data_IF_334121835313
#
_entry.id   IF_334121835313
#
_cell.length_a   1.000
_cell.length_b   1.000
_cell.length_c   1.000
_cell.angle_alpha   90.00
_cell.angle_beta   90.00
_cell.angle_gamma   90.00
#
_symmetry.space_group_name_H-M   'P 1'
#
loop_
_entity.id
_entity.type
_entity.pdbx_description
1 polymer ?
#
# COMPACT_ATOMS: atom_id res chain seq x y z
N UNK A 1 -8.23 27.79 -12.27
CA UNK A 1 -7.53 26.57 -12.61
C UNK A 1 -6.32 26.30 -12.60
N UNK A 2 -5.48 27.09 -13.38
CA UNK A 2 -4.34 27.03 -13.65
C UNK A 2 -3.23 27.05 -12.56
N UNK A 3 -3.85 28.31 -11.49
CA UNK A 3 -2.96 28.49 -10.25
C UNK A 3 -3.08 27.03 -9.20
N UNK A 4 -4.53 26.49 -9.45
CA UNK A 4 -4.66 25.29 -8.31
C UNK A 4 -3.69 24.14 -9.10
N UNK A 5 -3.92 23.72 -10.18
CA UNK A 5 -3.60 23.05 -11.34
C UNK A 5 -1.63 23.15 -10.51
N UNK A 6 -1.74 23.60 -10.86
CA UNK A 6 0.09 23.96 -10.10
C UNK A 6 0.54 24.02 -8.76
N UNK A 7 -0.09 24.29 -7.80
CA UNK A 7 -0.19 23.92 -6.77
C UNK A 7 -0.20 22.42 -6.35
N UNK A 8 -1.34 21.85 -6.69
CA UNK A 8 -0.92 20.67 -6.98
C UNK A 8 -0.02 19.43 -7.40
N UNK A 9 0.17 19.73 -8.43
CA UNK A 9 2.24 19.66 -9.41
C UNK A 9 2.71 19.86 -8.00
N UNK A 10 3.26 21.11 -7.44
CA UNK A 10 4.36 21.29 -6.60
C UNK A 10 3.93 20.51 -5.45
N UNK A 11 2.92 20.35 -5.09
CA UNK A 11 2.75 19.41 -3.74
C UNK A 11 2.74 17.97 -3.79
N UNK A 12 2.96 17.16 -4.75
CA UNK A 12 3.05 15.82 -5.66
C UNK A 12 4.78 16.05 -5.37
N UNK A 13 5.32 17.22 -6.29
CA UNK A 13 6.67 16.95 -6.73
C UNK A 13 7.03 16.85 -5.11
N UNK A 14 7.12 17.66 -3.87
CA UNK A 14 7.51 18.02 -2.79
C UNK A 14 7.00 16.44 -2.09
N UNK A 15 6.14 15.68 -2.06
CA UNK A 15 5.79 14.49 -1.58
C UNK A 15 6.86 13.46 -1.84
N UNK A 16 6.49 13.21 -3.64
CA UNK A 16 7.67 12.42 -4.23
C UNK A 16 9.42 12.73 -3.71
N UNK A 17 9.25 13.87 -3.64
CA UNK A 17 11.37 14.15 -3.50
C UNK A 17 11.07 13.43 -1.50
N UNK A 18 10.42 14.06 -0.69
CA UNK A 18 10.15 13.52 0.67
C UNK A 18 9.88 11.93 0.41
N UNK A 19 9.31 11.09 0.02
CA UNK A 19 9.37 9.39 0.09
C UNK A 19 10.78 9.27 -0.33
N UNK A 20 11.22 9.80 -1.10
CA UNK A 20 12.49 9.60 -1.55
C UNK A 20 13.68 9.38 -0.75
N UNK A 21 13.71 10.34 -0.10
CA UNK A 21 14.71 10.73 1.17
C UNK A 21 14.38 10.16 2.64
N UNK A 22 13.23 9.81 2.58
CA UNK A 22 12.48 9.53 4.05
C UNK A 22 12.91 7.66 3.60
N UNK A 23 12.57 7.03 2.15
CA UNK A 23 12.70 5.93 1.79
C UNK A 23 14.89 5.63 1.97
N UNK A 24 15.44 6.95 1.94
CA UNK A 24 17.04 6.79 1.53
C UNK A 24 17.28 6.27 3.37
N UNK A 25 17.21 7.44 3.78
CA UNK A 25 17.84 8.14 5.07
C UNK A 25 16.98 7.74 6.38
N UNK A 26 15.67 7.57 6.30
CA UNK A 26 14.39 6.91 7.18
C UNK A 26 14.12 8.43 8.37
N UNK A 27 13.49 8.43 8.98
CA UNK A 27 12.91 9.80 9.05
C UNK A 27 13.93 10.33 10.22
N UNK A 28 14.15 9.95 10.81
CA UNK A 28 15.35 11.15 11.94
C UNK A 28 16.23 11.73 10.95
N UNK A 29 16.92 10.80 9.96
CA UNK A 29 18.32 11.10 9.47
C UNK A 29 17.82 12.37 8.01
N UNK A 30 16.89 12.18 7.58
CA UNK A 30 16.03 13.27 6.74
C UNK A 30 16.07 14.68 7.05
N UNK A 31 16.29 15.24 6.19
CA UNK A 31 16.52 17.06 6.62
C UNK A 31 15.40 17.25 5.25
N UNK A 32 15.26 19.07 5.53
CA UNK A 32 14.17 19.59 4.85
C UNK A 32 15.15 20.11 3.90
N UNK A 33 16.38 20.29 4.01
CA UNK A 33 17.80 20.67 2.85
C UNK A 33 17.48 19.91 1.85
N UNK A 34 18.05 18.39 2.23
CA UNK A 34 18.05 17.14 1.38
C UNK A 34 16.71 17.18 0.38
N UNK A 35 15.38 17.26 1.20
CA UNK A 35 13.67 16.93 0.28
C UNK A 35 14.14 18.26 -0.49
N UNK A 36 13.75 19.99 -0.41
CA UNK A 36 14.46 21.00 -1.39
C UNK A 36 15.07 20.87 -2.01
N UNK A 37 16.33 20.51 -1.95
CA UNK A 37 17.29 19.80 -3.44
C UNK A 37 16.61 18.87 -4.55
N UNK A 38 16.17 17.66 -3.73
CA UNK A 38 15.67 16.60 -4.57
C UNK A 38 14.35 17.23 -4.80
N UNK A 39 13.39 18.04 -4.51
CA UNK A 39 12.43 18.58 -5.30
C UNK A 39 12.94 19.63 -6.00
N UNK A 40 13.52 20.12 -6.01
CA UNK A 40 13.64 21.38 -7.00
C UNK A 40 12.90 22.60 -6.83
N UNK A 41 12.51 22.99 -5.21
CA UNK A 41 11.29 23.46 -4.60
C UNK A 41 12.23 24.88 -3.80
N UNK A 42 11.56 25.92 -3.66
CA UNK A 42 12.38 26.57 -2.92
C UNK A 42 11.63 26.60 -1.35
N UNK A 43 12.29 26.92 -0.41
CA UNK A 43 12.24 26.60 1.21
C UNK A 43 10.91 27.45 1.55
N UNK A 44 10.39 28.69 0.84
CA UNK A 44 8.65 28.93 1.02
C UNK A 44 7.96 28.50 0.26
N UNK A 45 7.93 27.98 -0.79
CA UNK A 45 7.02 26.50 -1.62
C UNK A 45 6.60 25.48 -0.42
N UNK A 46 7.82 25.19 -0.09
CA UNK A 46 7.55 23.58 0.66
C UNK A 46 6.74 23.77 1.90
N UNK A 47 7.25 25.31 3.08
CA UNK A 47 6.95 25.08 3.96
C UNK A 47 5.03 25.71 3.83
N UNK A 48 4.62 26.24 2.37
CA UNK A 48 3.36 26.64 1.91
C UNK A 48 2.64 25.63 1.98
N UNK A 49 3.08 24.23 1.64
CA UNK A 49 2.24 22.94 1.21
C UNK A 49 2.28 22.37 2.99
N UNK A 50 3.65 22.30 3.29
CA UNK A 50 4.02 21.54 4.82
C UNK A 50 4.54 22.26 5.82
N UNK A 51 4.22 22.75 6.46
CA UNK A 51 4.71 23.17 7.97
C UNK A 51 5.83 22.73 8.29
N UNK A 52 5.53 21.79 8.58
CA UNK A 52 6.98 20.65 8.95
C UNK A 52 7.37 19.33 8.43
N UNK A 53 8.40 19.06 9.02
CA UNK A 53 9.10 17.34 8.66
C UNK A 53 7.79 16.56 8.74
N UNK A 54 7.16 16.62 9.94
CA UNK A 54 5.96 15.91 10.50
C UNK A 54 5.07 15.68 9.22
N UNK A 55 4.36 16.82 8.78
CA UNK A 55 3.50 17.17 7.90
C UNK A 55 4.28 16.42 6.78
N UNK A 56 5.15 16.60 6.34
CA UNK A 56 5.83 15.48 5.20
C UNK A 56 5.64 14.57 5.51
N UNK A 57 5.99 13.99 6.50
CA UNK A 57 6.05 12.72 6.77
C UNK A 57 4.58 11.69 6.74
N UNK A 58 3.64 12.69 7.83
CA UNK A 58 2.17 12.67 7.46
C UNK A 58 1.47 12.35 5.72
N UNK A 59 2.11 13.22 5.36
CA UNK A 59 1.31 13.36 3.58
C UNK A 59 2.05 12.13 2.92
N UNK A 60 3.50 11.96 3.22
CA UNK A 60 3.58 10.29 2.83
C UNK A 60 2.96 8.86 3.29
N UNK A 61 2.58 9.35 4.35
CA UNK A 61 1.98 8.19 4.93
C UNK A 61 0.33 8.42 4.69
N UNK A 62 -0.11 9.06 4.08
CA UNK A 62 -1.76 9.32 3.60
C UNK A 62 -1.38 8.94 1.78
N UNK A 63 0.04 9.52 1.57
CA UNK A 63 -0.16 9.17 0.07
C UNK A 63 -0.05 7.61 0.03
N UNK A 64 0.69 7.14 0.12
CA UNK A 64 0.80 5.68 0.30
C UNK A 64 -0.36 4.85 0.23
N UNK A 65 -0.72 5.50 0.95
CA UNK A 65 -2.69 4.59 1.51
C UNK A 65 -3.68 5.16 0.12
N UNK A 66 -3.18 5.97 -0.49
CA UNK A 66 -4.00 6.20 -1.74
C UNK A 66 -4.14 4.69 -2.61
N UNK A 67 -5.83 4.78 -2.26
CA UNK A 67 -6.15 2.98 -2.77
C UNK A 67 -5.98 3.15 -4.41
N UNK A 68 -5.55 2.53 -4.76
CA UNK A 68 -6.27 1.70 -6.34
C UNK A 68 -7.37 1.20 -6.05
N UNK A 69 -8.59 1.44 -6.48
CA UNK A 69 -9.66 0.42 -6.31
C UNK A 69 -9.50 -0.83 -7.27
N UNK A 70 -8.97 -1.38 -6.53
CA UNK A 70 -9.27 -2.89 -7.20
C UNK A 70 -10.80 -3.24 -8.02
N UNK A 71 -10.62 -3.96 -9.32
CA UNK A 71 -11.84 -4.20 -9.66
C UNK A 71 -12.53 -5.31 -9.12
N UNK A 72 -13.68 -5.13 -8.84
CA UNK A 72 -14.73 -5.89 -8.38
C UNK A 72 -14.46 -7.33 -8.36
N UNK A 73 -14.44 -8.23 -7.82
CA UNK A 73 -14.30 -9.49 -8.43
C UNK A 73 -15.79 -10.57 -7.51
N UNK A 74 -15.88 -11.65 -8.59
CA UNK A 74 -17.25 -12.23 -7.96
C UNK A 74 -16.96 -13.04 -6.49
N UNK A 75 -15.59 -13.79 -6.79
CA UNK A 75 -15.35 -14.15 -5.81
C UNK A 75 -14.30 -13.56 -4.83
N UNK A 76 -14.89 -13.31 -3.57
CA UNK A 76 -14.03 -11.99 -2.60
C UNK A 76 -12.70 -12.42 -2.23
N UNK A 77 -12.86 -13.61 -2.02
CA UNK A 77 -11.74 -13.94 -1.53
C UNK A 77 -9.93 -13.98 -2.42
N UNK A 78 -10.52 -14.35 -3.72
CA UNK A 78 -9.46 -13.42 -5.01
C UNK A 78 -9.93 -12.18 -5.17
N UNK A 79 -10.64 -10.87 -4.65
CA UNK A 79 -10.51 -9.86 -4.42
C UNK A 79 -9.60 -9.49 -3.05
N UNK A 80 -9.48 -9.97 -2.00
CA UNK A 80 -8.68 -9.79 -0.90
C UNK A 80 -7.51 -10.54 -1.51
N UNK A 81 -7.16 -11.41 -2.44
CA UNK A 81 -5.74 -11.79 -2.72
C UNK A 81 -4.72 -10.58 -3.60
N UNK A 82 -5.77 -10.21 -4.66
CA UNK A 82 -5.45 -9.45 -5.52
C UNK A 82 -5.16 -7.83 -4.73
N UNK A 83 -5.90 -7.14 -3.77
CA UNK A 83 -5.59 -6.82 -2.50
C UNK A 83 -4.10 -6.58 -2.16
N UNK A 84 -3.93 -7.66 -1.80
CA UNK A 84 -2.48 -8.27 -0.50
C UNK A 84 -1.71 -8.40 -1.67
N UNK A 85 -1.51 -8.90 -2.53
CA UNK A 85 -0.60 -9.28 -3.74
C UNK A 85 -0.03 -7.60 -4.83
N UNK A 86 -1.09 -7.08 -5.42
CA UNK A 86 -1.08 -5.72 -5.94
C UNK A 86 -0.15 -4.66 -4.57
N UNK A 87 -0.33 -4.94 -2.78
CA UNK A 87 0.53 -3.99 -2.39
C UNK A 87 1.62 -4.42 -2.74
N UNK A 88 1.89 -6.19 -2.27
CA UNK A 88 3.13 -6.79 -2.37
C UNK A 88 4.12 -6.02 -4.00
N UNK A 89 3.16 -6.36 -4.99
CA UNK A 89 3.75 -5.58 -6.09
C UNK A 89 4.02 -3.96 -6.25
N UNK A 90 3.34 -3.15 -5.23
CA UNK A 90 3.72 -1.94 -5.66
C UNK A 90 4.94 -1.62 -4.26
N UNK A 91 5.34 -2.25 -3.34
CA UNK A 91 6.33 -2.23 -2.64
C UNK A 91 7.64 -2.57 -3.38
N UNK A 92 7.83 -3.52 -4.23
CA UNK A 92 8.62 -3.86 -5.80
C UNK A 92 9.15 -2.33 -5.84
N UNK A 93 8.20 -1.69 -6.49
CA UNK A 93 7.81 -1.33 -7.88
C UNK A 93 8.09 0.50 -7.45
N UNK A 94 7.09 0.74 -6.42
CA UNK A 94 7.11 2.39 -6.11
C UNK A 94 7.19 2.89 -4.71
N UNK A 95 8.25 3.99 -5.17
CA UNK A 95 9.04 4.24 -3.62
C UNK A 95 8.03 5.02 -2.81
N UNK A 96 6.86 5.67 -3.55
CA UNK A 96 5.95 6.26 -2.16
C UNK A 96 5.43 5.12 -0.93
N UNK A 97 4.87 4.02 -1.84
CA UNK A 97 4.74 2.89 -0.83
C UNK A 97 5.85 2.61 -0.02
N UNK A 98 7.11 2.08 -0.33
CA UNK A 98 8.10 1.48 -0.02
C UNK A 98 8.29 3.10 1.39
N UNK A 99 8.12 4.05 1.19
CA UNK A 99 8.57 5.57 1.98
C UNK A 99 7.53 5.19 3.41
N UNK A 100 6.19 5.21 2.72
CA UNK A 100 4.91 5.15 4.08
C UNK A 100 5.71 3.89 4.53
N UNK A 101 5.62 2.58 4.25
CA UNK A 101 5.96 1.66 5.08
C UNK A 101 7.03 1.65 5.72
N UNK A 102 8.18 2.32 5.24
CA UNK A 102 9.25 2.48 6.23
C UNK A 102 8.94 3.41 7.75
N UNK A 103 8.38 4.71 7.08
CA UNK A 103 7.91 5.49 8.17
C UNK A 103 6.62 5.09 9.04
N UNK A 104 5.85 4.06 8.47
CA UNK A 104 4.61 2.85 9.64
C UNK A 104 5.51 2.48 10.17
N UNK A 105 6.54 1.46 10.20
CA UNK A 105 7.54 0.88 11.20
C UNK A 105 9.37 1.75 11.68
N UNK A 106 9.30 2.91 11.25
CA UNK A 106 10.25 3.57 11.91
C UNK A 106 9.58 3.56 13.60
N UNK A 107 10.22 3.11 14.52
CA UNK A 107 10.24 2.87 15.85
C UNK A 107 10.77 4.24 16.33
N UNK A 108 11.82 4.90 15.89
CA UNK A 108 12.33 6.01 16.20
C UNK A 108 11.61 7.23 15.40
N UNK A 109 10.73 6.94 14.89
CA UNK A 109 9.88 8.34 13.97
C UNK A 109 8.81 8.89 15.58
N UNK A 110 9.19 9.33 16.27
CA UNK A 110 8.54 9.73 17.50
C UNK A 110 7.60 11.16 16.76
N UNK A 111 5.85 10.87 17.49
CA UNK A 111 5.17 12.05 17.15
C UNK A 111 4.40 11.56 15.91
N UNK A 112 4.78 10.93 14.80
CA UNK A 112 4.16 10.30 13.42
C UNK A 112 3.03 9.15 14.40
N UNK A 113 1.63 9.11 13.98
CA UNK A 113 0.47 8.36 13.76
C UNK A 113 1.16 6.97 12.87
N UNK A 114 1.76 6.15 13.27
CA UNK A 114 1.95 4.87 12.35
C UNK A 114 1.33 3.56 13.30
N UNK A 115 0.10 3.60 13.77
CA UNK A 115 -0.70 2.82 13.77
C UNK A 115 -2.07 3.49 12.57
N UNK A 116 -2.17 4.19 11.99
CA UNK A 116 -3.31 4.63 11.06
C UNK A 116 -3.18 3.17 9.89
N UNK A 117 -2.03 3.32 8.72
CA UNK A 117 -1.84 2.71 7.78
C UNK A 117 -2.32 0.99 8.17
N UNK A 118 -2.03 0.54 9.76
CA UNK A 118 -2.57 -0.93 10.00
C UNK A 118 -3.89 -1.13 10.28
N UNK A 119 -4.55 0.01 10.43
CA UNK A 119 -5.87 0.39 11.39
C UNK A 119 -6.57 0.15 10.08
N UNK A 120 -6.26 0.75 9.10
CA UNK A 120 -6.33 0.83 7.41
C UNK A 120 -6.50 -0.22 7.08
N UNK A 121 -5.46 -1.09 6.98
CA UNK A 121 -5.26 -2.23 6.14
C UNK A 121 -6.17 -3.47 7.20
N UNK A 122 -6.48 -3.52 7.89
CA UNK A 122 -7.19 -3.93 8.84
C UNK A 122 -8.67 -3.88 8.49
N UNK A 123 -9.31 -2.53 8.34
CA UNK A 123 -10.07 -2.20 7.78
C UNK A 123 -10.65 -3.35 6.84
N UNK A 124 -9.97 -2.47 5.36
CA UNK A 124 -9.91 -3.21 4.38
C UNK A 124 -9.95 -4.84 4.30
N UNK A 125 -9.22 -5.64 5.08
CA UNK A 125 -8.86 -7.37 4.72
C UNK A 125 -10.39 -7.73 5.76
N UNK A 126 -10.69 -6.93 6.63
CA UNK A 126 -12.31 -6.98 7.15
C UNK A 126 -13.31 -7.05 6.12
N UNK A 127 -13.34 -5.95 5.76
CA UNK A 127 -14.47 -5.95 4.71
C UNK A 127 -14.36 -6.32 3.85
N UNK A 128 -13.42 -7.21 2.76
CA UNK A 128 -13.52 -8.27 2.03
C UNK A 128 -13.61 -9.53 2.84
N UNK A 129 -13.21 -9.84 4.28
CA UNK A 129 -13.65 -10.74 4.69
C UNK A 129 -15.18 -11.28 4.91
N UNK A 130 -15.38 -9.96 5.40
CA UNK A 130 -17.19 -9.87 5.43
C UNK A 130 -17.86 -9.73 4.23
N UNK A 131 -17.44 -9.84 3.27
CA UNK A 131 -18.05 -10.01 2.16
C UNK A 131 -18.28 -11.33 1.40
N UNK A 132 -16.61 -11.91 1.76
CA UNK A 132 -16.49 -12.96 1.37
C UNK A 132 -17.65 -14.50 2.26
N UNK A 133 -17.67 -13.94 3.40
CA UNK A 133 -18.40 -14.59 4.54
C UNK A 133 -19.98 -14.67 3.85
N UNK A 134 -20.19 -13.55 3.57
CA UNK A 134 -22.01 -13.54 3.32
C UNK A 134 -22.06 -14.05 1.77
N UNK A 135 -21.28 -14.36 0.86
CA UNK A 135 -21.29 -15.11 -0.03
C UNK A 135 -20.76 -16.52 0.07
N UNK A 136 -20.63 -16.82 1.59
CA UNK A 136 -20.27 -18.30 1.43
C UNK A 136 -18.59 -19.33 1.07
N UNK A 137 -18.02 -17.63 1.21
CA UNK A 137 -16.33 -18.49 0.93
C UNK A 137 -15.61 -18.72 1.86
N UNK A 138 -16.14 -18.56 2.94
CA UNK A 138 -15.50 -18.72 4.20
C UNK A 138 -15.62 -19.74 4.73
N UNK A 139 -14.83 -20.38 5.84
CA UNK A 139 -15.21 -21.54 6.72
C UNK A 139 -15.91 -21.10 7.80
N UNK A 140 -16.86 -22.08 8.96
CA UNK A 140 -17.89 -21.41 9.59
C UNK A 140 -16.98 -20.58 10.62
N UNK A 141 -15.73 -21.08 11.21
CA UNK A 141 -14.84 -20.82 12.57
C UNK A 141 -14.27 -19.51 12.70
N UNK A 142 -14.18 -19.02 10.60
CA UNK A 142 -13.27 -17.68 10.65
C UNK A 142 -14.47 -16.53 11.19
N UNK A 143 -13.44 -15.79 12.10
CA UNK A 143 -13.98 -14.32 12.49
C UNK A 143 -12.79 -13.41 11.64
N UNK A 144 -14.16 -12.39 10.91
CA UNK A 144 -13.60 -11.46 10.20
C UNK A 144 -11.95 -10.40 10.59
N UNK A 145 -12.47 -9.76 12.03
CA UNK A 145 -12.09 -9.03 12.48
C UNK A 145 -10.41 -9.25 13.40
N UNK A 146 -10.68 -10.60 13.85
CA UNK A 146 -9.19 -11.53 13.99
C UNK A 146 -8.08 -11.82 12.64
N UNK A 147 -9.01 -12.48 12.13
CA UNK A 147 -8.70 -12.58 10.81
C UNK A 147 -8.06 -11.51 9.89
N UNK A 148 -8.57 -10.72 9.99
CA UNK A 148 -8.00 -9.54 8.95
C UNK A 148 -6.57 -8.78 10.19
N UNK A 149 -6.47 -8.70 11.54
CA UNK A 149 -5.56 -8.48 12.48
C UNK A 149 -3.96 -9.33 11.89
N UNK A 150 -4.48 -10.07 12.08
CA UNK A 150 -3.74 -11.52 11.96
C UNK A 150 -3.54 -11.51 10.55
N UNK A 151 -3.48 -11.47 9.27
CA UNK A 151 -3.30 -11.05 8.13
C UNK A 151 -2.46 -9.85 7.67
N UNK A 152 -2.79 -8.72 8.58
CA UNK A 152 -1.80 -7.99 8.49
C UNK A 152 -0.87 -7.63 9.01
N UNK A 153 -0.34 -8.59 10.68
CA UNK A 153 0.45 -8.74 11.01
C UNK A 153 1.72 -9.10 10.65
N UNK A 154 0.93 -10.87 9.88
CA UNK A 154 1.77 -11.99 9.29
C UNK A 154 2.09 -11.08 7.79
N UNK A 155 1.33 -10.49 6.94
CA UNK A 155 2.04 -9.40 5.94
C UNK A 155 3.21 -8.35 6.46
N UNK A 156 3.21 -7.51 7.42
CA UNK A 156 3.66 -6.79 7.67
C UNK A 156 5.48 -7.35 8.49
N UNK A 157 5.08 -8.70 9.22
CA UNK A 157 6.60 -9.50 9.61
C UNK A 157 7.33 -10.27 8.30
N UNK A 158 6.17 -10.57 7.30
CA UNK A 158 6.91 -10.88 5.83
C UNK A 158 7.86 -9.76 4.47
N UNK A 159 6.87 -8.67 5.15
CA UNK A 159 7.85 -7.85 4.23
C UNK A 159 9.13 -7.10 4.93
N UNK A 160 8.68 -7.00 6.21
CA UNK A 160 10.55 -6.58 6.99
C UNK A 160 11.13 -7.59 6.91
N UNK A 161 10.96 -8.78 6.82
CA UNK A 161 12.37 -9.97 6.37
C UNK A 161 12.40 -10.13 5.15
N UNK A 162 11.84 -9.50 4.34
CA UNK A 162 12.09 -9.49 2.48
C UNK A 162 12.60 -8.25 2.59
N UNK A 163 12.27 -6.90 3.15
CA UNK A 163 13.40 -6.56 2.97
C UNK A 163 14.81 -6.10 3.65
N UNK A 164 14.83 -6.81 4.71
CA UNK A 164 15.93 -7.41 5.19
C UNK A 164 16.85 -8.14 5.03
N UNK A 165 16.44 -9.06 4.07
CA UNK A 165 17.42 -9.74 3.31
C UNK A 165 17.73 -9.81 1.92
N UNK A 166 16.85 -9.14 1.45
CA UNK A 166 16.70 -8.61 -0.52
C UNK A 166 16.47 -7.29 -0.94
N UNK A 167 15.79 -6.75 -0.07
CA UNK A 167 15.69 -5.09 -0.66
C UNK A 167 13.66 -5.52 -1.52
N UNK A 168 13.22 -6.73 -0.75
CA UNK A 168 11.93 -6.65 -1.40
C UNK A 168 12.31 -7.41 -2.88
N UNK A 169 13.24 -8.01 -3.20
CA UNK A 169 12.73 -8.80 -4.45
C UNK A 169 11.93 -10.00 -4.38
N UNK A 170 12.17 -10.63 -3.78
CA UNK A 170 11.45 -12.27 -3.41
C UNK A 170 9.71 -11.93 -2.78
N UNK A 171 9.52 -10.52 -2.36
CA UNK A 171 8.16 -10.37 -1.35
C UNK A 171 6.75 -11.00 -2.27
N UNK A 172 6.71 -11.01 -3.68
CA UNK A 172 5.70 -11.19 -4.07
C UNK A 172 5.57 -13.22 -3.87
N UNK A 173 6.92 -13.80 -4.25
CA UNK A 173 7.08 -15.55 -3.75
C UNK A 173 6.82 -15.27 -2.05
N UNK A 174 6.99 -14.90 -1.80
CA UNK A 174 6.91 -14.85 0.00
C UNK A 174 6.07 -14.42 0.26
N UNK A 175 4.89 -13.59 -0.06
CA UNK A 175 3.54 -13.92 -0.05
C UNK A 175 2.55 -14.67 -1.01
N UNK A 176 2.69 -14.83 -1.61
CA UNK A 176 2.21 -16.69 -2.51
C UNK A 176 2.42 -17.69 -1.35
N UNK A 177 3.77 -17.59 -0.95
CA UNK A 177 3.23 -19.08 0.15
C UNK A 177 2.90 -18.85 1.35
N UNK A 178 2.73 -17.16 2.01
CA UNK A 178 2.34 -16.75 3.25
C UNK A 178 0.59 -17.05 3.07
N UNK A 179 0.01 -17.04 1.61
CA UNK A 179 -1.66 -17.15 1.10
C UNK A 179 -1.53 -18.61 1.32
N UNK A 180 -0.24 -19.26 0.83
CA UNK A 180 -0.87 -20.83 0.94
C UNK A 180 -0.92 -21.19 2.11
N UNK A 181 0.05 -20.73 3.00
CA UNK A 181 -0.69 -21.23 3.91
C UNK A 181 -1.83 -20.67 5.33
N UNK A 182 -1.76 -19.59 4.63
CA UNK A 182 -3.56 -18.88 5.88
C UNK A 182 -4.75 -19.14 4.95
N UNK A 183 -4.69 -18.98 3.83
CA UNK A 183 -5.94 -19.13 3.10
C UNK A 183 -6.50 -20.76 3.54
N UNK A 184 -6.15 -22.36 3.61
CA UNK A 184 -6.43 -23.16 4.09
C UNK A 184 -7.51 -23.48 5.27
N UNK A 185 -6.93 -21.86 6.16
CA UNK A 185 -7.61 -21.93 7.58
C UNK A 185 -8.77 -21.10 7.49
N UNK A 186 -9.19 -20.36 6.18
CA UNK A 186 -10.03 -19.10 6.09
C UNK A 186 -10.91 -19.68 5.37
N UNK A 187 -10.54 -20.01 4.18
CA UNK A 187 -12.09 -20.00 2.63
C UNK A 187 -12.37 -22.18 2.61
N UNK A 188 -13.21 -22.25 2.01
CA UNK A 188 -14.12 -23.24 1.80
C UNK A 188 -13.07 -24.17 0.93
N UNK A 189 -13.18 -25.05 0.78
CA UNK A 189 -11.70 -26.21 -0.44
C UNK A 189 -12.31 -25.65 -1.98
N UNK A 190 -13.59 -25.60 -2.21
CA UNK A 190 -14.21 -25.16 -3.32
C UNK A 190 -13.59 -23.64 -3.84
N UNK A 191 -13.55 -22.94 -3.08
CA UNK A 191 -12.73 -21.54 -3.21
C UNK A 191 -11.63 -21.17 -3.36
N UNK A 192 -11.09 -22.02 -2.61
CA UNK A 192 -9.69 -22.76 -2.75
C UNK A 192 -8.71 -23.39 -3.88
N UNK A 193 -9.61 -23.74 -4.34
CA UNK A 193 -9.40 -24.51 -6.08
C UNK A 193 -9.36 -23.59 -6.97
N UNK A 194 -10.22 -22.43 -6.71
CA UNK A 194 -10.67 -21.53 -7.98
C UNK A 194 -9.76 -19.91 -7.81
N UNK A 195 -9.03 -19.88 -6.93
CA UNK A 195 -8.61 -18.87 -6.82
C UNK A 195 -6.78 -19.02 -7.05
N UNK A 196 -6.37 -17.33 -7.60
CA UNK A 196 -5.26 -17.48 -7.86
C UNK A 196 -3.99 -16.43 -7.25
N UNK A 197 -2.99 -17.12 -6.35
CA UNK A 197 -2.37 -16.24 -5.25
C UNK A 197 -1.20 -16.88 -6.06
N UNK A 198 -0.94 -17.00 -7.45
CA UNK A 198 0.52 -17.11 -8.31
C UNK A 198 2.00 -15.62 -8.23
N UNK A 199 2.89 -16.03 -7.81
CA UNK A 199 3.83 -14.73 -8.27
C UNK A 199 3.74 -13.81 -8.84
N UNK A 200 3.27 -13.73 -10.02
CA UNK A 200 2.52 -13.14 -11.42
C UNK A 200 1.62 -12.46 -11.40
N UNK A 201 0.75 -12.71 -10.15
CA UNK A 201 -0.69 -12.19 -10.01
C UNK A 201 -0.76 -10.67 -9.46
N UNK A 202 0.35 -10.29 -8.64
CA UNK A 202 0.50 -8.85 -8.73
C UNK A 202 0.75 -7.94 -9.80
N UNK A 203 1.53 -8.31 -10.43
CA UNK A 203 1.64 -7.70 -11.82
C UNK A 203 0.71 -7.51 -12.92
N UNK A 204 -0.18 -8.56 -12.93
CA UNK A 204 -1.37 -9.30 -13.51
C UNK A 204 -2.44 -8.03 -12.79
N UNK A 205 -2.51 -7.34 -11.96
CA UNK A 205 -3.81 -7.05 -11.36
C UNK A 205 -3.39 -5.33 -11.37
N UNK A 206 -1.95 -4.91 -11.10
CA UNK A 206 -1.34 -4.05 -11.34
C UNK A 206 -1.21 -3.23 -13.05
N UNK A 207 -1.56 -4.15 -14.11
CA UNK A 207 -1.61 -4.19 -15.76
C UNK A 207 -2.92 -3.79 -15.84
N UNK A 208 -4.00 -4.64 -15.14
CA UNK A 208 -5.47 -4.20 -15.40
C UNK A 208 -5.48 -2.71 -14.78
N UNK A 209 -5.43 -2.82 -13.80
CA UNK A 209 -5.55 -1.56 -13.11
C UNK A 209 -5.13 -0.46 -14.39
N UNK A 210 -3.84 -0.23 -14.61
CA UNK A 210 -3.78 1.13 -15.33
C UNK A 210 -4.48 0.72 -16.85
N UNK A 211 -4.80 -0.34 -17.70
CA UNK A 211 -5.66 -0.05 -18.47
C UNK A 211 -6.81 0.42 -18.33
N UNK A 212 -7.42 0.04 -17.09
CA UNK A 212 -8.84 0.44 -16.78
C UNK A 212 -8.77 2.18 -16.70
N UNK A 213 -8.01 2.62 -15.77
CA UNK A 213 -7.42 3.97 -15.83
C UNK A 213 -7.78 4.82 -16.78
N UNK A 214 -6.58 4.22 -17.79
CA UNK A 214 -6.51 4.81 -19.15
C UNK A 214 -7.81 5.04 -19.76
N UNK A 215 -8.69 4.08 -19.88
CA UNK A 215 -9.76 3.89 -20.54
C UNK A 215 -10.95 4.70 -19.87
N UNK A 216 -10.86 5.00 -18.49
CA UNK A 216 -11.36 5.84 -17.76
C UNK A 216 -11.32 7.52 -18.06
N UNK A 217 -10.02 7.83 -18.40
CA UNK A 217 -9.51 9.15 -18.57
C UNK A 217 -10.02 9.63 -20.11
N UNK A 218 -9.58 8.44 -21.35
CA UNK A 218 -9.85 8.44 -22.12
C UNK A 218 -11.56 8.87 -22.81
N UNK A 219 -12.06 8.57 -21.70
CA UNK A 219 -13.80 8.48 -21.96
C UNK A 219 -13.82 9.58 -21.16
N UNK A 220 -13.23 10.53 -20.01
CA UNK A 220 -13.49 11.73 -19.61
C UNK A 220 -13.29 13.19 -20.49
N UNK A 221 -12.72 12.98 -21.44
CA UNK A 221 -11.62 13.85 -22.65
C UNK A 221 -12.37 13.71 -23.65
N UNK A 222 -13.87 12.78 -23.86
CA UNK A 222 -13.68 12.88 -25.28
C UNK A 222 -16.15 13.24 -24.92
#
# INVERSE_FOLDING_TARGET
MVRQERAIHTRRTILSAAAKVFEDRGYQAATISEILTAAGVTKGALYFHFPSKEHLAQGVLHEQDQWLPIPERACKVQELIDTVVLHAYRLQTDSMVRAGVRLSLDQQAHGLDRSGPFARWAEIVRDLLEKARAQGELLPNVVPDETAEAMVGAFAGVQAMSQAVCDYQDLLRRISHLLRHILPSVAVPSVLASVDFSESRGEAVSTELRTLMAEERAAAVG
#
